data_IF_021280562393
#
_entry.id   IF_021280562393
#
_cell.length_a   1.000
_cell.length_b   1.000
_cell.length_c   1.000
_cell.angle_alpha   90.00
_cell.angle_beta   90.00
_cell.angle_gamma   90.00
#
_symmetry.space_group_name_H-M   'P 1'
#
loop_
_entity.id
_entity.type
_entity.pdbx_description
1 polymer ?
#
# COMPACT_ATOMS: atom_id res chain seq x y z
N UNK A 1 -21.84 2.37 4.70
CA UNK A 1 -23.10 2.80 4.65
C UNK A 1 -22.90 4.87 4.55
N UNK A 2 -22.36 5.42 3.46
CA UNK A 2 -21.49 6.49 3.34
C UNK A 2 -23.56 7.49 3.07
N UNK A 3 -23.49 8.41 4.68
CA UNK A 3 -24.15 9.26 4.87
C UNK A 3 -23.59 10.80 4.88
N UNK A 4 -23.56 11.21 3.83
CA UNK A 4 -23.51 12.92 4.13
C UNK A 4 -22.25 13.42 4.45
N UNK A 5 -21.82 13.85 3.32
CA UNK A 5 -20.43 14.87 3.26
C UNK A 5 -20.73 15.85 3.48
N UNK A 6 -20.32 16.16 4.68
CA UNK A 6 -20.53 18.32 4.82
C UNK A 6 -18.67 18.11 4.97
N UNK A 7 -18.99 19.18 4.05
CA UNK A 7 -17.61 19.98 3.19
C UNK A 7 -16.73 20.66 4.86
N UNK A 8 -16.22 19.65 5.40
CA UNK A 8 -15.60 20.65 6.32
C UNK A 8 -14.23 21.15 5.77
N UNK A 9 -14.49 22.81 6.15
CA UNK A 9 -13.13 23.30 6.13
C UNK A 9 -12.02 23.18 6.50
N UNK A 10 -11.29 22.63 6.18
CA UNK A 10 -9.55 22.19 6.80
C UNK A 10 -9.11 23.44 7.13
N UNK A 11 -8.88 24.58 8.34
CA UNK A 11 -8.11 25.67 8.66
C UNK A 11 -6.52 24.93 8.61
N UNK A 12 -6.33 25.66 7.45
CA UNK A 12 -4.44 25.55 7.71
C UNK A 12 -4.27 26.34 8.82
N UNK A 13 -3.73 25.71 9.84
CA UNK A 13 -2.65 26.76 10.78
C UNK A 13 -1.30 26.73 10.16
N UNK A 14 -0.92 27.45 10.03
CA UNK A 14 0.61 27.99 9.31
C UNK A 14 1.14 28.11 11.09
N UNK A 15 1.86 27.18 11.60
CA UNK A 15 2.69 27.69 12.54
C UNK A 15 3.98 27.71 11.77
N UNK A 16 4.79 29.00 11.52
CA UNK A 16 5.92 29.55 11.78
C UNK A 16 6.56 29.34 12.89
N UNK A 17 7.36 27.99 13.08
CA UNK A 17 8.09 28.39 14.21
C UNK A 17 9.71 28.68 13.51
N UNK A 18 9.87 29.74 14.23
CA UNK A 18 11.03 30.43 14.19
C UNK A 18 12.02 29.78 15.37
N UNK A 19 12.66 28.63 14.70
CA UNK A 19 14.18 28.31 16.28
C UNK A 19 15.02 29.13 15.94
N UNK A 20 14.86 29.85 17.19
CA UNK A 20 16.11 30.35 17.97
C UNK A 20 17.36 29.64 18.35
N UNK A 21 17.85 29.38 17.97
CA UNK A 21 19.57 28.80 18.24
C UNK A 21 20.29 29.22 19.31
N UNK A 22 19.45 28.60 20.39
CA UNK A 22 20.35 28.35 22.14
C UNK A 22 21.87 27.81 21.84
N UNK A 23 23.01 28.50 22.03
CA UNK A 23 24.36 27.90 22.36
C UNK A 23 24.06 27.22 23.54
N UNK A 24 24.54 26.01 23.74
CA UNK A 24 25.39 25.94 24.88
C UNK A 24 26.08 25.16 24.53
N UNK A 25 27.25 24.97 25.87
CA UNK A 25 28.66 24.47 25.46
C UNK A 25 28.59 23.43 26.88
N UNK A 26 28.48 21.87 26.10
CA UNK A 26 29.01 20.96 27.07
C UNK A 26 28.95 19.54 26.11
N UNK A 27 30.08 18.51 26.00
CA UNK A 27 30.68 17.78 24.84
C UNK A 27 29.23 17.29 24.87
N UNK A 28 28.64 17.31 23.73
CA UNK A 28 27.47 16.35 23.26
C UNK A 28 27.81 15.07 22.19
N UNK A 29 27.60 13.83 22.84
CA UNK A 29 27.50 12.83 22.15
C UNK A 29 26.61 12.85 21.29
N UNK A 30 27.11 13.04 19.60
CA UNK A 30 26.84 13.19 18.65
C UNK A 30 25.69 12.33 18.30
N UNK A 31 24.37 11.81 19.33
CA UNK A 31 23.09 11.08 18.56
C UNK A 31 23.26 10.74 16.80
N UNK A 32 23.04 9.49 16.46
CA UNK A 32 23.35 9.83 14.99
C UNK A 32 22.08 10.59 14.77
N UNK A 33 21.72 11.68 13.59
CA UNK A 33 20.62 11.68 13.74
C UNK A 33 19.54 10.93 12.96
N UNK A 34 18.80 10.95 13.40
CA UNK A 34 17.62 10.07 12.70
C UNK A 34 17.25 10.66 11.50
N UNK A 35 16.60 9.76 10.39
CA UNK A 35 16.34 10.22 8.89
C UNK A 35 14.84 11.38 9.61
N UNK A 36 15.14 12.55 8.87
CA UNK A 36 13.95 13.57 8.66
C UNK A 36 13.14 12.80 7.47
N UNK A 37 12.10 13.71 7.43
CA UNK A 37 10.93 13.90 6.38
C UNK A 37 11.48 14.46 5.40
N UNK A 38 11.15 13.95 4.70
CA UNK A 38 11.56 14.92 3.27
C UNK A 38 10.66 15.86 2.70
N UNK A 39 11.56 16.63 2.57
CA UNK A 39 11.21 18.43 2.02
C UNK A 39 10.08 18.09 0.85
N UNK A 40 9.37 19.18 0.83
CA UNK A 40 8.96 18.69 -0.43
C UNK A 40 9.67 18.95 -1.96
N UNK A 41 10.54 19.66 -2.14
CA UNK A 41 11.43 19.49 -2.95
C UNK A 41 11.92 18.19 -3.11
N UNK A 42 12.78 17.86 -2.26
CA UNK A 42 13.42 16.20 -2.43
C UNK A 42 12.30 15.35 -2.71
N UNK A 43 11.32 15.56 -2.27
CA UNK A 43 10.00 14.42 -2.90
C UNK A 43 9.36 14.62 -4.29
N UNK A 44 9.36 16.21 -4.50
CA UNK A 44 9.50 15.92 -6.00
C UNK A 44 10.08 15.79 -6.68
N UNK A 45 11.53 16.36 -6.54
CA UNK A 45 12.97 15.61 -7.16
C UNK A 45 12.77 14.58 -7.50
N UNK A 46 12.31 13.42 -6.46
CA UNK A 46 12.47 12.07 -6.23
C UNK A 46 11.19 11.54 -7.22
N UNK A 47 10.58 12.19 -6.89
CA UNK A 47 9.07 11.80 -7.99
C UNK A 47 9.18 12.10 -9.09
N UNK A 48 9.47 12.99 -9.77
CA UNK A 48 10.02 13.81 -11.22
C UNK A 48 11.30 12.19 -11.97
N UNK A 49 12.32 11.65 -11.39
CA UNK A 49 12.63 10.85 -11.89
C UNK A 49 12.28 9.34 -12.58
N UNK A 50 10.61 9.72 -11.99
CA UNK A 50 9.93 8.06 -12.54
C UNK A 50 9.25 8.65 -13.39
N UNK A 51 8.66 7.70 -14.39
CA UNK A 51 8.07 7.41 -15.36
C UNK A 51 6.38 7.92 -14.66
N UNK A 52 5.20 7.77 -15.03
CA UNK A 52 3.62 8.27 -14.49
C UNK A 52 3.81 6.63 -13.76
N UNK A 53 3.64 6.75 -12.84
CA UNK A 53 3.44 5.38 -11.81
C UNK A 53 2.30 4.69 -12.28
N UNK A 54 2.48 3.55 -12.49
CA UNK A 54 0.89 2.81 -12.36
C UNK A 54 0.98 1.41 -12.04
N UNK A 55 0.06 0.70 -11.67
CA UNK A 55 0.29 -0.57 -11.55
C UNK A 55 -0.90 -1.26 -10.39
N UNK A 56 -0.89 -2.19 -9.73
CA UNK A 56 -2.35 -2.65 -8.93
C UNK A 56 -1.08 -3.25 -7.31
N UNK A 57 -2.46 -3.46 -6.46
CA UNK A 57 -1.93 -4.20 -5.15
C UNK A 57 -1.53 -5.83 -5.77
N UNK A 58 -0.97 -6.20 -5.37
CA UNK A 58 -0.48 -7.44 -5.81
C UNK A 58 -0.50 -8.49 -5.04
N UNK A 59 -0.82 -9.81 -4.99
CA UNK A 59 -1.13 -11.01 -4.23
C UNK A 59 -0.91 -12.09 -5.23
N UNK A 60 -0.31 -12.93 -5.62
CA UNK A 60 -0.01 -14.46 -6.44
C UNK A 60 -1.55 -14.85 -6.48
N UNK A 61 -2.15 -15.20 -7.67
CA UNK A 61 -4.27 -16.29 -7.84
C UNK A 61 -3.73 -16.88 -7.14
N UNK A 62 -2.97 -17.70 -6.35
CA UNK A 62 -2.53 -19.02 -5.53
C UNK A 62 -2.39 -18.67 -3.97
N UNK A 63 -2.40 -17.54 -3.78
CA UNK A 63 -2.92 -16.91 -2.68
C UNK A 63 -3.65 -16.85 -1.72
N UNK A 64 -4.15 -17.01 -0.94
CA UNK A 64 -5.72 -16.42 -0.09
C UNK A 64 -4.85 -15.26 0.58
N UNK A 65 -4.13 -14.75 1.15
CA UNK A 65 -2.96 -13.87 2.04
C UNK A 65 -1.53 -13.91 1.96
N UNK A 66 -1.65 -12.80 3.12
CA UNK A 66 0.28 -12.37 3.05
C UNK A 66 1.02 -13.55 3.78
N UNK A 67 0.54 -14.00 4.39
CA UNK A 67 0.95 -15.56 4.97
C UNK A 67 1.54 -16.49 3.85
N UNK A 68 0.49 -17.21 3.12
CA UNK A 68 0.04 -18.12 1.97
C UNK A 68 1.24 -17.64 0.73
N UNK A 69 1.26 -16.00 0.25
CA UNK A 69 2.35 -15.59 -0.30
C UNK A 69 4.02 -15.60 0.05
N UNK A 70 3.62 -15.55 1.38
CA UNK A 70 5.40 -15.32 1.97
C UNK A 70 6.30 -16.58 3.16
N UNK A 71 5.12 -17.74 3.11
CA UNK A 71 6.03 -19.02 4.02
C UNK A 71 6.80 -19.54 3.37
N UNK A 72 7.48 -20.48 3.39
CA UNK A 72 8.74 -21.21 2.67
C UNK A 72 7.78 -22.05 1.85
N UNK A 73 6.87 -22.78 2.77
CA UNK A 73 5.74 -23.82 1.75
C UNK A 73 4.84 -23.67 0.28
N UNK A 74 4.65 -22.04 0.81
CA UNK A 74 3.93 -21.72 -0.25
C UNK A 74 4.58 -20.60 -1.17
N UNK A 75 5.73 -19.94 -1.13
CA UNK A 75 5.89 -19.08 -1.86
C UNK A 75 5.99 -19.51 -3.09
N UNK A 76 5.33 -19.25 -4.32
CA UNK A 76 5.76 -19.40 -5.60
C UNK A 76 5.87 -18.68 -7.05
N UNK A 77 7.62 -18.88 -6.54
CA UNK A 77 7.75 -18.07 -8.11
C UNK A 77 8.02 -17.84 -9.18
N UNK A 78 7.60 -19.08 -9.80
CA UNK A 78 6.87 -19.17 -11.23
C UNK A 78 5.49 -18.26 -11.46
N UNK A 79 4.53 -18.52 -10.43
CA UNK A 79 3.08 -17.57 -10.33
C UNK A 79 3.33 -16.02 -10.54
N UNK A 80 4.30 -16.11 -9.71
CA UNK A 80 4.68 -14.21 -8.72
C UNK A 80 4.70 -13.95 -10.63
N UNK A 81 6.27 -14.83 -11.39
CA UNK A 81 6.85 -14.65 -12.90
C UNK A 81 6.07 -14.18 -13.75
N UNK A 82 4.93 -15.32 -13.85
CA UNK A 82 3.93 -15.07 -14.56
C UNK A 82 2.84 -14.21 -14.52
N UNK A 83 2.41 -13.33 -13.74
CA UNK A 83 1.74 -12.95 -13.53
C UNK A 83 2.40 -11.30 -13.49
N UNK A 84 3.77 -11.52 -13.15
CA UNK A 84 4.17 -9.94 -13.38
C UNK A 84 4.71 -9.83 -14.53
N UNK A 85 4.52 -10.38 -15.47
CA UNK A 85 4.98 -10.74 -16.71
C UNK A 85 3.37 -10.04 -17.67
N UNK A 86 2.05 -10.39 -17.01
CA UNK A 86 1.69 -9.89 -17.78
C UNK A 86 1.43 -8.56 -17.16
N UNK A 87 1.10 -7.89 -16.04
CA UNK A 87 1.91 -6.25 -15.36
C UNK A 87 2.50 -5.61 -16.34
N UNK A 88 3.89 -6.26 -16.76
CA UNK A 88 4.50 -5.60 -17.56
C UNK A 88 4.17 -5.65 -19.23
N UNK A 89 2.76 -6.66 -19.45
CA UNK A 89 2.52 -6.52 -21.03
C UNK A 89 1.09 -5.32 -20.87
N UNK A 90 0.98 -5.00 -19.83
CA UNK A 90 -0.23 -3.63 -19.71
C UNK A 90 0.87 -2.41 -19.33
N UNK A 91 2.05 -2.04 -19.15
CA UNK A 91 3.14 -1.09 -18.45
C UNK A 91 2.80 -0.64 -17.61
N UNK A 92 2.45 -1.72 -16.52
CA UNK A 92 2.44 -1.52 -15.22
C UNK A 92 4.08 -1.15 -14.72
N UNK A 93 4.19 -0.97 -14.28
CA UNK A 93 6.02 -0.22 -13.65
C UNK A 93 6.39 -0.26 -12.13
N UNK A 94 5.03 -0.53 -11.52
CA UNK A 94 4.72 -0.81 -10.02
C UNK A 94 3.55 -2.26 -9.57
N UNK A 95 4.36 -2.73 -8.14
CA UNK A 95 3.14 -3.30 -7.78
C UNK A 95 3.13 -2.72 -5.92
N UNK A 96 2.43 -3.02 -5.51
CA UNK A 96 2.28 -2.90 -4.06
C UNK A 96 1.73 -4.16 -3.76
N UNK A 97 2.66 -4.16 -2.35
CA UNK A 97 2.73 -6.10 -1.78
C UNK A 97 2.92 -5.86 -0.61
N UNK A 98 1.93 -6.68 0.64
CA UNK A 98 2.10 -6.50 1.55
C UNK A 98 3.07 -7.86 1.99
N UNK A 99 3.90 -7.18 3.50
CA UNK A 99 4.68 -8.36 3.99
C UNK A 99 3.56 -8.69 4.78
N UNK A 100 4.00 -9.43 5.91
CA UNK A 100 3.38 -10.19 7.04
C UNK A 100 4.83 -10.60 8.08
N UNK A 101 4.46 -9.98 9.73
CA UNK A 101 5.62 -10.14 10.74
C UNK A 101 5.70 -11.62 10.87
N UNK A 102 4.25 -12.15 10.76
CA UNK A 102 4.25 -13.75 11.08
C UNK A 102 5.38 -14.76 10.16
N UNK A 103 5.21 -14.57 8.75
CA UNK A 103 6.00 -14.79 8.03
C UNK A 103 7.43 -14.77 8.26
N UNK A 104 8.08 -13.51 8.89
CA UNK A 104 9.20 -13.47 9.19
C UNK A 104 9.29 -13.79 10.34
N UNK A 105 8.50 -13.99 11.22
CA UNK A 105 9.36 -14.69 12.77
C UNK A 105 9.32 -15.86 12.72
N UNK A 106 8.67 -17.06 11.38
CA UNK A 106 8.98 -18.18 11.79
C UNK A 106 10.22 -18.62 11.00
N UNK A 107 10.81 -17.62 9.73
CA UNK A 107 11.89 -18.12 9.29
C UNK A 107 12.64 -16.46 8.71
N UNK A 108 13.72 -15.79 9.65
CA UNK A 108 13.65 -14.07 8.83
C UNK A 108 14.66 -13.86 7.95
N UNK A 109 15.46 -15.37 7.88
CA UNK A 109 16.51 -15.06 6.85
C UNK A 109 16.09 -16.13 5.81
N UNK A 110 15.02 -16.68 5.47
CA UNK A 110 14.38 -17.04 4.61
C UNK A 110 13.58 -16.33 3.76
N UNK A 111 12.84 -15.51 5.03
CA UNK A 111 12.20 -14.25 4.35
C UNK A 111 12.27 -13.63 3.33
N UNK A 112 13.66 -13.11 3.73
CA UNK A 112 14.78 -11.59 2.98
C UNK A 112 15.06 -12.10 2.33
N UNK A 113 14.91 -13.77 1.81
CA UNK A 113 15.78 -14.39 0.42
C UNK A 113 14.11 -14.43 -0.48
N UNK A 114 13.40 -14.87 0.09
CA UNK A 114 11.87 -14.67 -0.46
C UNK A 114 11.63 -13.14 -1.11
N UNK A 115 11.75 -12.10 -0.26
CA UNK A 115 11.68 -10.82 -0.85
C UNK A 115 13.06 -10.49 -1.98
N UNK A 116 14.29 -11.00 -1.96
CA UNK A 116 15.15 -10.87 -2.87
C UNK A 116 15.04 -11.71 -3.84
N UNK A 117 14.37 -12.59 -3.86
CA UNK A 117 13.69 -13.55 -5.74
C UNK A 117 12.77 -12.68 -5.57
N UNK A 118 11.66 -12.19 -5.29
CA UNK A 118 10.54 -11.04 -5.69
C UNK A 118 11.06 -10.26 -6.46
N UNK A 119 12.06 -9.43 -5.77
CA UNK A 119 12.74 -8.14 -6.44
C UNK A 119 13.37 -8.27 -7.84
N UNK A 120 14.29 -9.94 -7.72
CA UNK A 120 14.57 -10.08 -8.88
C UNK A 120 13.53 -10.72 -9.92
N UNK A 121 12.99 -11.09 -9.78
CA UNK A 121 11.31 -11.22 -10.43
C UNK A 121 10.73 -9.94 -11.27
N UNK A 122 10.75 -9.08 -10.24
CA UNK A 122 9.83 -8.29 -10.53
C UNK A 122 11.11 -6.88 -11.61
N UNK A 123 12.30 -6.68 -10.71
CA UNK A 123 13.29 -6.17 -11.79
C UNK A 123 13.44 -6.78 -13.25
N UNK A 124 13.22 -7.92 -13.64
CA UNK A 124 13.10 -8.52 -14.91
C UNK A 124 11.93 -8.11 -15.69
N UNK A 125 10.71 -7.74 -14.90
CA UNK A 125 9.68 -7.49 -15.46
C UNK A 125 9.79 -5.90 -15.39
N UNK A 126 10.72 -4.78 -15.20
CA UNK A 126 10.72 -3.87 -14.77
C UNK A 126 9.58 -2.77 -14.13
N UNK A 127 9.18 -3.51 -12.94
CA UNK A 127 8.38 -3.17 -11.77
C UNK A 127 8.98 -3.12 -10.75
N UNK A 128 8.95 -1.92 -9.62
CA UNK A 128 9.40 -1.70 -8.84
C UNK A 128 8.17 -1.62 -7.73
N UNK A 129 8.61 -2.49 -6.86
CA UNK A 129 7.24 -2.62 -5.98
C UNK A 129 7.41 -1.31 -4.54
N UNK A 130 6.66 -1.43 -4.02
CA UNK A 130 6.15 -0.60 -3.03
C UNK A 130 5.53 -1.94 -1.96
N UNK A 131 6.59 -1.71 -1.01
CA UNK A 131 6.21 -3.05 0.23
C UNK A 131 5.31 -2.22 1.06
N UNK A 132 4.21 -3.07 2.25
CA UNK A 132 3.39 -2.69 2.96
C UNK A 132 4.05 -3.46 4.14
N UNK A 133 4.50 -2.71 5.36
CA UNK A 133 4.67 -3.75 6.33
C UNK A 133 3.39 -3.87 7.56
N UNK A 134 2.54 -3.22 8.04
CA UNK A 134 1.50 -3.16 8.59
C UNK A 134 0.09 -2.95 7.84
N UNK A 135 -0.98 -3.69 9.00
CA UNK A 135 -2.64 -3.58 7.99
C UNK A 135 -3.25 -3.93 9.08
N UNK A 136 -4.58 -3.11 8.94
CA UNK A 136 -5.30 -3.21 9.62
C UNK A 136 -6.73 -3.50 9.05
N UNK A 137 -7.09 -4.39 8.48
CA UNK A 137 -7.96 -4.79 7.75
C UNK A 137 -8.38 -5.97 7.50
N UNK A 138 -9.36 -6.52 7.41
CA UNK A 138 -10.57 -7.97 7.43
C UNK A 138 -10.02 -9.00 8.57
N UNK A 139 -9.23 -9.81 8.62
CA UNK A 139 -9.39 -11.29 9.96
C UNK A 139 -7.95 -10.47 10.57
N UNK A 140 -8.51 -10.85 12.16
CA UNK A 140 -8.00 -10.04 13.20
C UNK A 140 -7.05 -11.16 13.82
N UNK A 141 -7.09 -12.40 13.08
CA UNK A 141 -6.30 -13.43 14.33
C UNK A 141 -5.32 -14.05 12.89
N UNK A 142 -4.31 -13.52 12.09
CA UNK A 142 -3.49 -14.41 11.48
C UNK A 142 -2.70 -15.34 12.31
N UNK A 143 -2.57 -16.46 11.44
CA UNK A 143 -2.52 -17.47 12.35
C UNK A 143 -0.91 -18.65 11.27
N UNK A 144 -0.05 -18.64 11.55
CA UNK A 144 1.17 -19.17 10.80
C UNK A 144 0.58 -21.03 10.54
N UNK A 145 1.22 -21.43 9.25
CA UNK A 145 0.80 -22.71 8.67
C UNK A 145 -0.15 -22.53 7.53
N UNK A 146 -0.58 -24.05 7.23
CA UNK A 146 -1.50 -24.23 6.08
C UNK A 146 -2.74 -22.56 6.24
N UNK A 147 -2.78 -21.96 5.01
CA UNK A 147 -3.97 -20.87 5.45
C UNK A 147 -5.28 -21.81 4.82
N UNK A 148 -6.44 -20.78 4.99
CA UNK A 148 -7.78 -21.61 5.00
C UNK A 148 -8.03 -21.49 3.62
N UNK A 149 -9.42 -22.27 2.98
CA UNK A 149 -9.31 -22.18 1.50
C UNK A 149 -10.26 -20.85 1.78
N UNK A 150 -10.34 -20.22 0.44
CA UNK A 150 -11.38 -18.92 0.06
C UNK A 150 -12.71 -19.06 0.60
N UNK A 151 -13.54 -18.64 1.52
CA UNK A 151 -15.03 -18.62 1.32
C UNK A 151 -15.62 -18.05 0.01
N UNK A 152 -17.05 -19.08 -0.62
CA UNK A 152 -17.32 -18.89 -1.75
C UNK A 152 -18.03 -17.48 -1.72
N UNK A 153 -17.38 -16.61 -3.16
CA UNK A 153 -18.04 -15.53 -3.27
C UNK A 153 -18.00 -14.46 -1.86
N UNK A 154 -16.87 -14.75 -0.73
CA UNK A 154 -16.68 -13.55 0.04
C UNK A 154 -15.67 -13.14 -0.93
N UNK A 155 -15.25 -11.20 -0.94
CA UNK A 155 -13.99 -10.93 -0.85
C UNK A 155 -13.40 -10.90 0.40
N UNK A 156 -11.89 -10.90 0.20
CA UNK A 156 -10.96 -11.17 0.98
C UNK A 156 -10.98 -11.88 2.55
N UNK A 157 -11.36 -13.30 2.23
CA UNK A 157 -11.91 -14.15 2.76
C UNK A 157 -11.30 -14.50 4.08
N UNK A 158 -10.00 -14.61 3.69
CA UNK A 158 -8.76 -14.88 4.08
C UNK A 158 -7.86 -14.15 4.22
N UNK A 159 -7.59 -12.89 3.93
CA UNK A 159 -6.95 -11.74 4.20
C UNK A 159 -6.74 -11.46 5.39
N UNK A 160 -5.62 -11.37 6.43
CA UNK A 160 -4.82 -11.02 7.72
C UNK A 160 -4.67 -9.52 8.00
N UNK A 161 -4.83 -9.45 9.13
CA UNK A 161 -3.72 -8.29 9.71
C UNK A 161 -3.09 -8.50 10.06
N UNK A 162 -1.73 -7.37 9.81
CA UNK A 162 -0.34 -7.21 10.53
C UNK A 162 -0.40 -6.21 11.73
N UNK A 163 0.09 -6.26 12.56
CA UNK A 163 -0.43 -7.13 13.77
C UNK A 163 -1.76 -7.46 13.63
N UNK A 164 -1.87 -8.88 14.27
CA UNK A 164 -3.65 -9.06 14.17
C UNK A 164 -4.24 -8.55 15.83
N UNK A 165 -5.05 -8.52 16.42
CA UNK A 165 -5.75 -8.31 17.52
C UNK A 165 -5.48 -8.99 18.81
N UNK A 166 -5.28 -8.58 20.04
CA UNK A 166 -5.19 -6.93 20.27
C UNK A 166 -4.02 -6.02 19.90
N UNK A 167 -2.99 -6.50 19.16
CA UNK A 167 -1.87 -6.22 19.17
C UNK A 167 -1.10 -4.65 18.88
N UNK A 168 -2.56 -4.17 17.77
CA UNK A 168 -1.97 -2.90 17.17
C UNK A 168 -2.02 -1.87 18.40
N UNK A 169 -2.68 -1.88 19.51
CA UNK A 169 -2.62 -1.05 21.00
C UNK A 169 -1.79 -1.58 22.12
N UNK A 170 -1.07 -3.38 21.57
CA UNK A 170 -0.73 -3.59 22.82
C UNK A 170 1.11 -3.72 22.82
N UNK A 171 1.45 -2.60 23.68
CA UNK A 171 2.95 -2.01 23.26
C UNK A 171 4.12 -3.58 23.88
N UNK A 172 3.20 -4.57 24.25
CA UNK A 172 4.46 -5.27 24.77
C UNK A 172 4.69 -6.39 23.62
N UNK A 173 4.09 -6.15 22.26
CA UNK A 173 4.58 -6.83 21.08
C UNK A 173 5.82 -6.20 20.60
N UNK A 174 5.75 -4.60 20.71
CA UNK A 174 6.48 -3.67 20.24
C UNK A 174 8.30 -4.05 19.46
N UNK A 175 8.82 -4.32 20.78
CA UNK A 175 9.74 -5.01 20.52
C UNK A 175 9.93 -5.69 19.10
N UNK A 176 9.22 -6.77 19.05
CA UNK A 176 9.39 -8.08 17.89
C UNK A 176 9.09 -7.67 17.01
N UNK A 177 8.30 -6.48 16.62
CA UNK A 177 7.72 -5.60 15.88
C UNK A 177 8.59 -4.90 15.10
N UNK A 178 9.50 -4.09 16.23
CA UNK A 178 10.32 -3.64 15.80
C UNK A 178 11.83 -4.19 14.85
N UNK A 179 11.96 -5.13 15.54
CA UNK A 179 13.15 -6.12 15.20
C UNK A 179 12.58 -6.42 13.74
N UNK A 180 11.35 -6.98 13.16
CA UNK A 180 10.64 -7.24 11.72
C UNK A 180 10.90 -6.12 11.03
N UNK A 181 10.25 -4.87 11.58
CA UNK A 181 10.50 -3.64 10.69
C UNK A 181 12.38 -2.94 10.28
N UNK A 182 12.79 -2.84 11.49
CA UNK A 182 14.59 -2.98 10.88
C UNK A 182 15.12 -4.00 10.28
N UNK A 183 14.99 -5.27 10.80
CA UNK A 183 15.56 -6.52 9.88
C UNK A 183 15.50 -6.15 8.54
N UNK A 184 14.19 -5.74 8.29
CA UNK A 184 13.89 -6.37 6.56
C UNK A 184 14.16 -4.44 6.27
N UNK A 185 13.91 -3.36 6.53
CA UNK A 185 14.38 -2.12 5.99
C UNK A 185 15.73 -2.32 6.06
N UNK A 186 16.88 -2.77 7.04
CA UNK A 186 18.68 -2.64 7.24
C UNK A 186 18.51 -3.31 5.79
N UNK A 187 17.94 -4.43 5.67
CA UNK A 187 18.75 -5.23 4.71
C UNK A 187 18.28 -4.71 2.94
N UNK A 188 17.63 -3.89 2.50
CA UNK A 188 16.96 -3.45 1.64
C UNK A 188 17.21 -1.85 1.82
N UNK A 189 17.40 -1.55 2.90
CA UNK A 189 17.37 0.34 2.60
C UNK A 189 18.09 1.15 1.53
N UNK A 190 19.21 0.15 1.00
CA UNK A 190 19.55 0.81 -0.17
C UNK A 190 19.64 0.46 -1.69
N UNK A 191 18.53 -0.98 -1.89
CA UNK A 191 17.82 -1.35 -2.74
C UNK A 191 17.36 -0.52 -3.97
N UNK A 192 17.98 -0.37 -5.00
CA UNK A 192 16.95 0.56 -6.57
C UNK A 192 15.80 -0.32 -6.55
N UNK A 193 15.83 -1.43 -6.45
CA UNK A 193 14.09 -2.04 -6.86
C UNK A 193 13.00 -1.98 -6.04
N UNK A 194 13.27 -1.40 -5.25
CA UNK A 194 12.35 -0.86 -4.17
C UNK A 194 11.90 0.45 -4.65
N UNK A 195 10.50 1.16 -4.92
CA UNK A 195 9.80 2.35 -5.20
C UNK A 195 10.17 2.84 -3.79
N UNK A 196 9.04 2.55 -2.55
CA UNK A 196 9.10 3.28 -1.31
C UNK A 196 8.56 2.13 -0.74
N UNK A 197 8.75 2.21 0.82
CA UNK A 197 7.92 1.85 1.43
C UNK A 197 6.74 2.42 2.32
N UNK A 198 5.48 1.44 2.42
CA UNK A 198 4.17 2.26 3.03
C UNK A 198 4.06 1.48 4.09
N UNK A 199 4.27 2.07 5.29
CA UNK A 199 4.66 1.36 6.68
C UNK A 199 3.43 0.74 7.55
N UNK A 200 2.15 1.06 6.71
CA UNK A 200 0.68 0.76 7.04
C UNK A 200 -0.12 0.97 6.83
N UNK A 201 -1.16 0.07 6.23
CA UNK A 201 -2.38 0.18 5.21
C UNK A 201 -3.34 0.05 6.22
N UNK A 202 -4.38 1.70 5.62
CA UNK A 202 -4.91 1.58 6.88
C UNK A 202 -5.42 1.72 7.98
N UNK A 203 -4.76 2.77 8.49
CA UNK A 203 -4.42 2.64 10.17
C UNK A 203 -5.69 3.04 10.34
N UNK A 204 -6.40 2.27 11.85
CA UNK A 204 -7.62 2.40 12.70
C UNK A 204 -8.86 1.85 11.71
N UNK A 205 -8.86 0.97 10.68
CA UNK A 205 -9.61 0.20 10.08
C UNK A 205 -10.44 -0.97 11.32
N UNK A 206 -11.04 -1.54 10.82
CA UNK A 206 -11.97 -2.16 11.38
C UNK A 206 -12.72 -1.80 12.94
N UNK A 207 -13.01 -0.46 12.78
CA UNK A 207 -12.97 0.10 13.96
C UNK A 207 -11.94 0.31 15.37
N UNK A 208 -10.89 -0.26 14.68
CA UNK A 208 -9.87 0.59 15.90
C UNK A 208 -9.33 1.99 15.69
N UNK A 209 -9.71 2.72 14.93
CA UNK A 209 -9.61 4.20 15.01
C UNK A 209 -8.01 4.39 15.43
N UNK A 210 -7.88 5.63 16.69
CA UNK A 210 -7.13 6.61 17.09
C UNK A 210 -6.15 5.29 18.14
N UNK A 211 -6.34 3.96 18.00
CA UNK A 211 -5.84 2.87 18.98
C UNK A 211 -4.96 2.47 17.52
N UNK A 212 -4.66 2.98 16.20
CA UNK A 212 -3.55 2.53 15.79
C UNK A 212 -2.52 3.39 16.11
N UNK A 213 -2.74 4.81 16.32
CA UNK A 213 -1.86 5.63 16.55
C UNK A 213 -0.61 5.24 17.26
N UNK A 214 -0.54 4.59 17.77
CA UNK A 214 0.32 4.10 19.06
C UNK A 214 1.21 3.45 17.93
N UNK A 215 1.18 2.26 17.13
CA UNK A 215 1.54 1.54 16.46
C UNK A 215 2.51 2.70 15.34
N UNK A 216 1.39 3.06 14.31
CA UNK A 216 1.68 3.85 13.28
C UNK A 216 3.03 5.06 14.05
N UNK A 217 2.88 5.32 14.86
CA UNK A 217 4.03 6.55 15.40
C UNK A 217 5.51 5.57 15.51
N UNK A 218 5.24 4.74 16.33
CA UNK A 218 6.09 3.51 16.48
C UNK A 218 6.99 3.19 15.08
N UNK A 219 6.26 2.88 14.18
CA UNK A 219 6.57 2.39 12.37
C UNK A 219 7.33 3.32 11.81
N UNK A 220 6.81 4.60 11.95
CA UNK A 220 7.66 6.05 11.47
C UNK A 220 8.62 6.02 12.06
N UNK A 221 9.15 6.04 13.32
CA UNK A 221 9.98 6.16 14.31
C UNK A 221 11.20 5.09 13.89
N UNK A 222 10.67 3.55 13.96
CA UNK A 222 11.71 2.49 13.25
C UNK A 222 12.27 2.75 12.31
N UNK A 223 11.34 2.88 11.13
CA UNK A 223 11.67 3.14 9.76
C UNK A 223 12.87 4.82 9.67
N UNK A 224 12.73 5.62 10.39
CA UNK A 224 13.69 6.87 10.33
C UNK A 224 14.46 6.72 10.74
N UNK A 225 14.97 5.58 11.84
CA UNK A 225 16.66 5.48 12.79
C UNK A 225 16.58 4.29 11.73
N UNK A 226 16.81 3.73 10.94
CA UNK A 226 17.15 3.07 9.62
C UNK A 226 17.57 3.65 8.59
N UNK A 227 16.59 4.68 8.21
CA UNK A 227 16.84 6.02 7.54
C UNK A 227 17.15 5.16 5.81
N UNK A 228 16.14 4.43 5.20
CA UNK A 228 16.12 4.05 3.82
C UNK A 228 16.13 5.05 3.22
N UNK A 229 17.17 4.87 1.99
CA UNK A 229 17.02 5.74 0.46
C UNK A 229 15.71 6.01 -0.10
N UNK A 230 14.36 5.26 -0.30
CA UNK A 230 13.49 5.09 -0.36
C UNK A 230 12.52 5.62 0.21
N UNK A 231 11.55 6.77 0.15
CA UNK A 231 10.74 7.36 0.93
C UNK A 231 9.64 6.32 1.37
N UNK A 232 9.65 6.76 2.47
CA UNK A 232 8.40 5.93 3.71
C UNK A 232 7.34 7.00 3.52
N UNK A 233 6.15 6.11 3.79
CA UNK A 233 4.86 6.55 4.06
C UNK A 233 3.99 5.73 4.51
N UNK A 234 2.47 6.26 4.93
CA UNK A 234 0.94 5.48 4.87
C UNK A 234 0.19 6.67 4.88
N UNK A 235 -0.72 5.61 3.70
CA UNK A 235 -1.64 5.92 3.07
C UNK A 235 -3.41 6.47 4.05
N UNK A 236 -3.57 7.60 3.65
CA UNK A 236 -4.31 8.28 4.08
C UNK A 236 -6.14 7.26 3.28
N UNK A 237 -7.08 7.32 4.31
CA UNK A 237 -7.45 6.29 3.67
C UNK A 237 -9.71 6.41 4.06
N UNK A 238 -9.68 7.21 5.31
CA UNK A 238 -11.04 7.45 5.73
C UNK A 238 -10.93 8.76 6.56
N UNK A 239 -11.42 9.88 5.95
CA UNK A 239 -11.24 11.55 6.11
C UNK A 239 -11.79 11.70 7.98
N UNK A 240 -12.74 10.73 8.65
CA UNK A 240 -12.93 11.04 9.68
C UNK A 240 -11.58 10.31 10.70
N UNK A 241 -10.99 9.96 9.95
CA UNK A 241 -9.63 9.87 11.40
C UNK A 241 -8.91 11.01 11.52
N UNK A 242 -9.62 11.75 11.70
CA UNK A 242 -8.36 13.04 11.97
C UNK A 242 -6.85 13.47 12.23
N UNK A 243 -6.82 12.34 13.58
CA UNK A 243 -5.64 12.48 14.05
C UNK A 243 -4.61 11.51 13.59
N UNK A 244 -4.93 10.46 12.83
CA UNK A 244 -4.05 9.75 12.10
C UNK A 244 -3.88 10.46 10.87
N UNK A 245 -4.70 10.87 10.04
CA UNK A 245 -4.22 11.63 8.81
C UNK A 245 -3.71 12.60 9.09
N UNK A 246 -3.68 13.61 10.37
CA UNK A 246 -2.69 14.88 10.88
C UNK A 246 -1.13 14.06 10.80
N UNK A 247 -1.00 13.02 11.42
CA UNK A 247 0.10 12.10 11.76
C UNK A 247 0.28 11.38 10.49
N UNK A 248 -0.16 11.02 9.69
CA UNK A 248 0.54 10.23 8.13
C UNK A 248 0.94 11.66 7.16
N UNK A 249 0.30 12.63 6.86
CA UNK A 249 0.34 14.10 6.54
C UNK A 249 1.60 14.01 6.80
N UNK A 250 2.01 14.71 8.17
CA UNK A 250 3.12 15.40 8.97
C UNK A 250 4.28 14.78 8.16
N UNK A 251 4.29 13.18 8.58
CA UNK A 251 5.14 12.19 8.80
C UNK A 251 5.66 11.42 7.64
N UNK A 252 4.96 11.73 6.14
CA UNK A 252 5.28 10.67 5.22
C UNK A 252 6.00 11.52 4.42
N UNK A 253 7.16 11.04 3.39
CA UNK A 253 8.00 11.57 2.28
C UNK A 253 7.23 12.17 1.52
N UNK A 254 6.29 11.21 0.60
CA UNK A 254 5.29 11.44 -0.51
C UNK A 254 3.85 10.93 0.37
N UNK A 255 2.90 11.86 -0.19
CA UNK A 255 1.78 11.29 -0.10
C UNK A 255 0.88 10.34 -0.35
N UNK A 256 0.27 9.08 0.03
CA UNK A 256 -0.17 8.30 -0.42
C UNK A 256 -2.00 8.11 0.44
N UNK A 257 -2.51 7.64 -0.78
CA UNK A 257 -3.76 7.29 -0.31
C UNK A 257 -4.58 6.63 -0.91
N UNK A 258 -6.06 6.08 -0.21
CA UNK A 258 -6.99 5.31 -0.74
C UNK A 258 -8.31 6.11 -1.47
N UNK A 259 -8.54 6.38 -2.32
CA UNK A 259 -10.09 7.00 -2.85
C UNK A 259 -10.59 5.81 -3.90
N UNK A 260 -11.98 4.94 -3.58
CA UNK A 260 -12.74 4.62 -3.97
C UNK A 260 -14.07 4.94 -4.99
N UNK A 261 -13.72 6.48 -4.90
CA UNK A 261 -15.00 7.48 -5.32
C UNK A 261 -15.25 7.99 -6.79
N UNK A 262 -16.41 7.67 -7.39
CA UNK A 262 -16.14 8.49 -8.62
C UNK A 262 -15.23 9.71 -9.27
N UNK A 263 -14.62 9.54 -10.19
CA UNK A 263 -14.09 10.82 -10.80
C UNK A 263 -14.03 12.40 -10.38
N UNK A 264 -15.59 12.68 -9.98
CA UNK A 264 -16.14 13.65 -9.96
C UNK A 264 -15.12 13.88 -8.24
N UNK A 265 -15.47 13.15 -7.29
CA UNK A 265 -15.37 12.96 -5.86
C UNK A 265 -13.76 13.42 -5.95
N UNK A 266 -13.43 12.46 -6.61
CA UNK A 266 -11.59 11.39 -6.44
C UNK A 266 -10.73 13.34 -7.33
N UNK A 267 -11.20 13.84 -7.74
CA UNK A 267 -10.48 14.84 -8.27
C UNK A 267 -10.29 16.31 -6.94
N UNK A 268 -11.72 16.05 -6.40
CA UNK A 268 -11.85 16.86 -5.05
C UNK A 268 -11.12 16.56 -4.37
N UNK A 269 -10.50 15.31 -3.70
CA UNK A 269 -9.60 14.91 -3.20
C UNK A 269 -8.08 15.71 -3.35
N UNK A 270 -7.85 14.86 -4.91
CA UNK A 270 -6.57 14.86 -5.53
C UNK A 270 -6.68 16.74 -5.25
N UNK A 271 -7.56 18.21 -5.04
CA UNK A 271 -7.06 19.08 -4.70
C UNK A 271 -6.94 19.47 -3.59
N UNK A 272 -7.35 18.96 -2.44
CA UNK A 272 -6.76 18.99 -1.06
C UNK A 272 -5.58 18.59 -0.89
N UNK A 273 -5.27 17.83 -1.78
CA UNK A 273 -4.07 16.76 -1.02
C UNK A 273 -2.76 17.36 -1.61
N UNK A 274 -2.77 18.20 -2.81
CA UNK A 274 -1.92 18.75 -3.75
C UNK A 274 -1.51 20.05 -3.07
N UNK A 275 -2.31 20.66 -1.73
CA UNK A 275 -2.37 21.66 -1.25
C UNK A 275 -0.81 21.70 0.07
N UNK A 276 -0.67 20.37 0.23
CA UNK A 276 0.37 20.53 0.87
C UNK A 276 1.99 20.02 -0.02
N UNK A 277 1.74 20.32 -0.82
CA UNK A 277 3.17 20.60 -1.93
C UNK A 277 4.24 18.92 -2.43
N UNK A 278 3.31 18.11 -2.04
CA UNK A 278 4.21 16.84 -1.88
C UNK A 278 3.94 15.63 -3.32
N UNK A 279 4.29 15.16 -3.91
CA UNK A 279 3.76 14.26 -4.92
C UNK A 279 2.54 13.64 -4.40
N UNK A 280 1.54 12.91 -4.95
CA UNK A 280 0.41 12.12 -4.72
C UNK A 280 0.32 10.59 -5.12
N UNK A 281 0.30 9.62 -4.82
CA UNK A 281 0.12 8.32 -5.38
C UNK A 281 -0.98 7.68 -4.58
N UNK A 282 -2.39 7.43 -5.49
CA UNK A 282 -3.34 7.06 -5.00
C UNK A 282 -3.16 5.43 -5.13
N UNK A 283 -2.94 4.35 -4.18
CA UNK A 283 -2.30 3.52 -3.46
C UNK A 283 -3.24 2.59 -3.50
N UNK A 284 -4.73 2.89 -3.79
CA UNK A 284 -5.84 1.82 -3.95
C UNK A 284 -6.76 2.90 -4.32
N UNK A 285 -7.34 2.43 -5.72
CA UNK A 285 -8.37 2.94 -6.22
C UNK A 285 -9.55 2.15 -7.00
N UNK A 286 -10.38 1.95 -7.92
CA UNK A 286 -11.05 0.79 -8.81
C UNK A 286 -12.03 0.28 -8.26
N UNK A 287 -13.16 0.31 -8.29
CA UNK A 287 -14.32 -0.46 -7.40
C UNK A 287 -15.63 0.04 -8.65
N UNK A 288 -16.15 -1.16 -9.51
CA UNK A 288 -16.79 -0.81 -10.79
C UNK A 288 -17.96 -0.31 -10.37
N UNK A 289 -18.86 -1.15 -9.56
CA UNK A 289 -19.83 -0.81 -8.75
C UNK A 289 -20.14 0.45 -8.32
N UNK A 290 -19.15 1.34 -7.55
CA UNK A 290 -18.92 2.32 -6.89
C UNK A 290 -18.52 3.62 -8.12
N UNK A 291 -18.57 3.23 -9.53
CA UNK A 291 -18.00 3.92 -10.30
C UNK A 291 -16.54 4.68 -9.97
N UNK A 292 -16.12 3.77 -9.18
CA UNK A 292 -14.59 3.79 -9.62
C UNK A 292 -13.86 3.59 -10.35
N UNK A 293 -13.51 3.41 -12.28
CA UNK A 293 -13.58 2.43 -13.10
C UNK A 293 -12.49 3.33 -13.66
N UNK A 294 -11.86 2.30 -14.78
CA UNK A 294 -10.75 3.01 -15.48
C UNK A 294 -10.70 3.92 -16.09
N UNK A 295 -11.92 3.92 -16.90
CA UNK A 295 -12.45 4.68 -17.82
C UNK A 295 -12.10 6.11 -17.30
N UNK A 296 -13.23 6.53 -16.21
CA UNK A 296 -13.12 7.55 -15.80
C UNK A 296 -11.59 7.86 -15.00
N UNK A 297 -11.81 7.20 -13.77
CA UNK A 297 -10.12 7.60 -12.91
C UNK A 297 -8.71 7.73 -13.31
N UNK A 298 -8.64 7.04 -14.19
CA UNK A 298 -7.24 6.82 -14.32
C UNK A 298 -6.96 7.55 -15.41
N UNK A 299 -7.22 8.16 -16.44
CA UNK A 299 -7.05 9.72 -16.99
C UNK A 299 -7.13 10.59 -16.42
N UNK A 300 -7.80 10.47 -15.06
CA UNK A 300 -7.71 11.82 -14.23
C UNK A 300 -6.45 12.33 -13.51
N UNK A 301 -5.99 10.93 -13.05
CA UNK A 301 -4.47 10.43 -12.19
C UNK A 301 -3.40 11.10 -13.38
N UNK A 302 -3.57 10.31 -14.60
CA UNK A 302 -2.67 10.46 -15.58
C UNK A 302 -2.37 12.44 -15.77
N UNK A 303 -3.88 12.71 -16.18
CA UNK A 303 -3.68 14.64 -15.85
C UNK A 303 -3.45 15.07 -14.78
N UNK A 304 -3.53 14.68 -13.81
CA UNK A 304 -3.09 15.33 -12.36
C UNK A 304 -1.79 15.01 -12.06
N UNK A 305 -1.04 14.10 -12.94
CA UNK A 305 0.26 13.51 -12.00
C UNK A 305 0.11 13.02 -10.98
N UNK A 306 -0.65 12.00 -10.95
CA UNK A 306 -1.17 11.60 -9.18
C UNK A 306 -0.69 9.89 -9.80
N UNK A 307 0.74 9.43 -8.98
CA UNK A 307 0.54 7.71 -9.25
C UNK A 307 -1.02 6.91 -9.14
N UNK A 308 -1.06 6.17 -10.20
CA UNK A 308 -2.19 5.41 -10.03
C UNK A 308 -2.36 4.06 -9.77
N UNK A 309 -2.74 3.03 -8.60
CA UNK A 309 -2.21 2.01 -7.96
C UNK A 309 -3.56 1.42 -7.67
N UNK A 310 -4.49 0.66 -8.73
CA UNK A 310 -5.83 0.13 -8.40
C UNK A 310 -5.52 -1.32 -7.69
N UNK A 311 -7.06 -1.57 -6.48
CA UNK A 311 -6.82 -2.66 -5.92
C UNK A 311 -7.15 -3.86 -7.05
N UNK A 312 -7.12 -5.18 -6.71
CA UNK A 312 -7.08 -6.07 -7.88
C UNK A 312 -6.43 -6.57 -8.93
N UNK A 313 -5.93 -7.17 -8.94
CA UNK A 313 -4.75 -7.55 -10.55
C UNK A 313 -5.20 -9.09 -11.29
N UNK A 314 -5.51 -9.53 -10.79
CA UNK A 314 -6.17 -11.31 -10.98
C UNK A 314 -6.92 -12.06 -10.25
N UNK A 315 -7.87 -12.52 -10.80
CA UNK A 315 -8.54 -13.54 -10.28
C UNK A 315 -8.30 -14.41 -9.31
N UNK A 316 -8.32 -14.72 -8.72
CA UNK A 316 -7.15 -15.28 -7.40
C UNK A 316 -8.06 -15.80 -6.45
N UNK A 317 -7.25 -16.52 -5.48
CA UNK A 317 -8.19 -17.07 -3.72
C UNK A 317 -8.67 -15.86 -3.03
N UNK A 318 -7.87 -14.32 -3.47
CA UNK A 318 -8.93 -13.19 -2.66
C UNK A 318 -10.28 -13.23 -2.89
N UNK A 319 -10.82 -13.39 -4.22
CA UNK A 319 -12.17 -13.34 -4.39
C UNK A 319 -12.76 -11.79 -4.73
N UNK A 320 -11.16 -10.90 -5.22
CA UNK A 320 -11.34 -9.47 -5.50
C UNK A 320 -12.46 -9.48 -6.94
N UNK A 321 -12.60 -10.25 -7.51
CA UNK A 321 -14.53 -9.99 -8.31
C UNK A 321 -15.09 -10.03 -7.52
N UNK A 322 -15.47 -10.06 -6.16
CA UNK A 322 -16.76 -10.01 -5.46
C UNK A 322 -16.67 -8.51 -5.00
N UNK A 323 -17.41 -7.76 -4.90
CA UNK A 323 -17.60 -6.64 -3.64
C UNK A 323 -17.09 -6.82 -2.62
N UNK A 324 -16.43 -6.17 -1.84
CA UNK A 324 -16.73 -6.19 0.20
C UNK A 324 -17.84 -5.95 0.67
N UNK A 325 -18.80 -5.46 0.35
CA UNK A 325 -20.27 -5.63 0.91
C UNK A 325 -21.66 -6.62 0.58
N UNK A 326 -21.49 -7.13 -0.20
CA UNK A 326 -22.03 -7.54 -1.47
C UNK A 326 -21.73 -9.30 -1.58
N UNK A 327 -21.78 -10.22 -0.68
CA UNK A 327 -20.95 -11.35 -0.70
C UNK A 327 -22.19 -12.36 -1.21
N UNK A 328 -21.38 -13.27 -2.26
CA UNK A 328 -22.27 -13.93 -3.37
C UNK A 328 -22.28 -15.42 -2.65
N UNK A 329 -22.89 -15.98 -1.45
CA UNK A 329 -22.59 -16.91 -0.96
C UNK A 329 -23.05 -18.46 -1.70
N UNK A 330 -23.53 -18.56 -2.94
CA UNK A 330 -23.94 -19.38 -4.01
C UNK A 330 -23.39 -19.61 -4.63
N UNK A 331 -22.15 -19.04 -4.81
CA UNK A 331 -20.66 -19.12 -5.57
C UNK A 331 -21.29 -18.34 -6.96
N UNK A 332 -22.40 -17.48 -7.08
CA UNK A 332 -22.71 -17.25 -8.45
C UNK A 332 -21.88 -16.15 -8.88
N UNK A 333 -21.01 -15.94 -10.00
CA UNK A 333 -20.33 -14.85 -10.37
C UNK A 333 -20.85 -13.54 -10.77
N UNK A 334 -20.16 -12.63 -9.92
CA UNK A 334 -21.05 -11.23 -9.76
C UNK A 334 -21.42 -10.97 -11.39
N UNK A 335 -22.32 -10.25 -11.62
CA UNK A 335 -22.43 -9.35 -13.10
C UNK A 335 -21.82 -8.72 -13.57
N UNK A 336 -20.89 -7.65 -12.64
CA UNK A 336 -19.70 -7.27 -13.15
C UNK A 336 -18.50 -7.16 -12.16
N UNK A 337 -17.22 -7.71 -12.39
CA UNK A 337 -16.13 -7.76 -11.24
C UNK A 337 -15.89 -6.41 -11.04
N UNK A 338 -15.76 -6.71 -9.59
CA UNK A 338 -15.36 -5.27 -8.83
C UNK A 338 -14.14 -4.90 -9.01
N UNK A 339 -13.07 -5.55 -8.79
CA UNK A 339 -11.96 -5.35 -9.32
C UNK A 339 -10.82 -5.57 -10.26
N UNK A 340 -10.75 -6.93 -10.41
CA UNK A 340 -9.51 -8.01 -10.78
C UNK A 340 -9.21 -6.85 -12.45
N UNK A 341 -8.29 -6.93 -12.99
CA UNK A 341 -8.26 -7.11 -14.54
C UNK A 341 -8.11 -8.33 -15.22
N UNK A 342 -7.42 -9.38 -14.64
CA UNK A 342 -7.38 -10.65 -15.07
C UNK A 342 -7.88 -11.87 -14.85
N UNK A 343 -7.96 -12.70 -15.65
CA UNK A 343 -8.77 -14.07 -15.04
C UNK A 343 -7.31 -14.88 -15.45
N UNK A 344 -7.56 -15.89 -13.91
CA UNK A 344 -7.03 -16.81 -13.86
C UNK A 344 -5.85 -17.36 -15.44
N UNK A 345 -6.33 -17.15 -16.24
CA UNK A 345 -4.95 -17.45 -17.26
C UNK A 345 -4.45 -16.74 -17.86
N UNK A 346 -4.97 -15.66 -17.64
CA UNK A 346 -4.28 -14.32 -17.93
C UNK A 346 -4.74 -13.62 -18.95
N UNK A 347 -5.95 -14.09 -19.49
CA UNK A 347 -6.87 -13.39 -20.13
C UNK A 347 -7.85 -11.64 -19.70
N UNK A 348 -7.91 -10.74 -20.42
CA UNK A 348 -8.67 -9.66 -19.78
C UNK A 348 -9.51 -10.20 -19.47
N UNK A 349 -10.35 -9.90 -18.28
CA UNK A 349 -12.09 -9.85 -17.78
C UNK A 349 -12.32 -8.47 -18.82
N UNK A 350 -11.71 -7.22 -19.02
CA UNK A 350 -12.60 -6.66 -20.15
C UNK A 350 -11.62 -6.16 -20.92
N UNK A 351 -11.48 -6.52 -22.53
CA UNK A 351 -10.56 -6.16 -23.35
C UNK A 351 -10.58 -4.27 -23.31
N UNK A 352 -11.28 -3.70 -23.66
CA UNK A 352 -11.46 -2.30 -23.13
C UNK A 352 -10.72 -1.73 -22.44
N UNK A 353 -10.81 -2.19 -21.21
CA UNK A 353 -10.23 -1.75 -20.13
C UNK A 353 -8.53 -1.74 -19.66
N UNK A 354 -8.08 -3.06 -20.65
CA UNK A 354 -6.36 -3.59 -20.94
C UNK A 354 -6.15 -2.34 -22.06
N UNK A 355 -6.74 -2.42 -23.08
CA UNK A 355 -6.82 -1.68 -24.30
C UNK A 355 -6.27 0.15 -23.66
N UNK A 356 -7.39 0.52 -22.75
CA UNK A 356 -7.00 1.71 -22.38
C UNK A 356 -6.05 2.20 -21.29
N UNK A 357 -5.44 0.93 -20.74
CA UNK A 357 -4.32 0.76 -19.72
C UNK A 357 -2.93 1.02 -20.35
N UNK A 358 -3.11 0.17 -21.49
CA UNK A 358 -1.96 0.10 -22.67
C UNK A 358 -1.39 1.24 -23.05
N UNK A 359 -2.83 2.30 -23.90
CA UNK A 359 -2.85 3.33 -24.49
C UNK A 359 -2.14 4.82 -23.28
N UNK A 360 -3.04 4.58 -21.99
CA UNK A 360 -2.16 5.60 -21.19
C UNK A 360 -0.70 5.37 -20.37
N UNK A 361 -0.54 4.24 -20.13
CA UNK A 361 1.11 3.82 -20.65
C UNK A 361 2.44 3.80 -21.36
N UNK A 362 1.54 4.19 -22.40
CA UNK A 362 1.74 4.17 -23.68
C UNK A 362 2.88 3.29 -23.97
N UNK A 363 2.07 2.41 -23.93
CA UNK A 363 2.57 0.79 -24.72
C UNK A 363 2.25 0.51 -25.92
N UNK A 364 3.27 0.15 -27.31
CA UNK A 364 3.02 0.12 -28.27
C UNK A 364 2.50 -1.56 -28.51
#
# INVERSE_FOLDING_TARGET
MYKNFKLISIICLLFITTTEAQKNKKGTVVTPQTGQVWSAEKANAWYGQHKWLTGANYIPANAINQLEMWQADSFDPATIDKELGWAQGIGFNTMRVFLHSVAWKQDPEGFKKRIDQFLTISDKHHIQPIFVFFDDCWNKEPKEGKQPAPKTGVHNSGWVQDPGQPASADTTIFPGLEKYVKDVLTVFSHDKRILLWDLYNEPGNNKKGDSSLALLTKVFQWAREVNPDQPISAGLWAWDLEKLNAFQLMNSDVITYHDYQEASLHKQVIEVLKANGKPLICTEYMARTRNSRFSTVMPLLKKKNVGAINWGFVDGKTNTIYAWDTPHADGSQPIEWFHDIFKKDGTAYRADEVDLIKKLNEVQ
#
